data_IF_314796185541
#
_entry.id   IF_314796185541
#
_cell.length_a   1.000
_cell.length_b   1.000
_cell.length_c   1.000
_cell.angle_alpha   90.00
_cell.angle_beta   90.00
_cell.angle_gamma   90.00
#
_symmetry.space_group_name_H-M   'P 1'
#
loop_
_entity.id
_entity.type
_entity.pdbx_description
1 polymer ?
#
# COMPACT_ATOMS: atom_id res chain seq x y z
N UNK A 1 11.74 -24.59 -2.70
CA UNK A 1 11.35 -24.26 -4.04
C UNK A 1 10.68 -22.88 -4.61
N UNK A 2 11.02 -21.78 -5.20
CA UNK A 2 10.28 -21.04 -6.03
C UNK A 2 9.30 -21.42 -6.78
N UNK A 3 7.85 -21.12 -6.52
CA UNK A 3 6.25 -21.85 -7.28
C UNK A 3 6.46 -20.55 -8.10
N UNK A 4 7.14 -20.03 -9.55
CA UNK A 4 6.94 -19.46 -10.55
C UNK A 4 5.43 -19.75 -10.89
N UNK A 5 4.39 -19.18 -11.12
CA UNK A 5 3.36 -19.27 -11.93
C UNK A 5 3.31 -18.67 -12.99
N UNK A 6 4.05 -19.02 -14.75
CA UNK A 6 3.84 -18.15 -15.77
C UNK A 6 2.46 -18.49 -16.04
N UNK A 7 1.54 -17.60 -16.05
CA UNK A 7 0.44 -17.74 -17.23
C UNK A 7 0.81 -18.03 -18.68
N UNK A 8 0.38 -18.99 -19.21
CA UNK A 8 0.68 -18.87 -20.78
C UNK A 8 -0.67 -17.80 -21.38
N UNK A 9 0.05 -16.71 -21.91
CA UNK A 9 -0.56 -15.84 -22.51
C UNK A 9 -0.18 -16.58 -24.49
N UNK A 10 -1.31 -16.84 -24.91
CA UNK A 10 -1.41 -17.35 -26.36
C UNK A 10 -1.16 -15.93 -26.92
N UNK A 11 -0.33 -15.37 -27.72
CA UNK A 11 -0.50 -14.10 -28.66
C UNK A 11 -0.54 -13.03 -28.51
N UNK A 12 0.03 -12.37 -27.41
CA UNK A 12 0.25 -10.98 -27.09
C UNK A 12 1.53 -10.81 -27.85
N UNK A 13 1.44 -9.35 -28.41
CA UNK A 13 2.48 -8.58 -29.11
C UNK A 13 3.95 -8.51 -28.25
N UNK A 14 5.07 -8.82 -28.72
CA UNK A 14 6.27 -8.68 -27.97
C UNK A 14 6.59 -7.46 -26.99
N UNK A 15 6.02 -6.52 -27.28
CA UNK A 15 5.76 -5.39 -26.74
C UNK A 15 5.17 -5.40 -25.48
N UNK A 16 4.47 -6.54 -25.06
CA UNK A 16 3.63 -6.57 -23.63
C UNK A 16 4.37 -6.83 -22.64
N UNK A 17 4.05 -6.60 -21.32
CA UNK A 17 4.73 -7.04 -19.97
C UNK A 17 4.42 -8.36 -19.90
N UNK A 18 5.13 -9.47 -19.63
CA UNK A 18 4.79 -10.65 -18.98
C UNK A 18 4.00 -10.50 -18.07
N UNK A 19 2.69 -11.24 -17.58
CA UNK A 19 2.38 -11.17 -16.57
C UNK A 19 2.81 -12.21 -15.56
N UNK A 20 3.12 -11.81 -14.31
CA UNK A 20 3.59 -12.51 -13.24
C UNK A 20 2.95 -12.75 -11.81
N UNK A 21 2.65 -14.01 -11.20
CA UNK A 21 2.71 -13.90 -9.99
C UNK A 21 3.55 -14.95 -9.39
N UNK A 22 4.36 -14.27 -8.00
CA UNK A 22 4.77 -15.09 -7.25
C UNK A 22 4.57 -15.31 -6.04
N UNK A 23 4.55 -16.76 -5.38
CA UNK A 23 4.13 -17.08 -4.42
C UNK A 23 5.03 -17.55 -3.27
N UNK A 24 5.14 -16.74 -2.09
CA UNK A 24 6.21 -17.18 -1.40
C UNK A 24 5.49 -17.69 0.27
N UNK A 25 6.39 -18.22 1.05
CA UNK A 25 6.12 -17.92 2.12
C UNK A 25 6.31 -16.33 2.84
N UNK A 26 5.42 -16.11 3.72
CA UNK A 26 5.78 -14.67 4.30
C UNK A 26 6.63 -13.93 4.78
N UNK A 27 7.35 -14.84 5.11
CA UNK A 27 9.01 -14.88 5.86
C UNK A 27 9.68 -14.05 4.88
N UNK A 28 9.49 -14.78 3.45
CA UNK A 28 10.15 -14.59 2.54
C UNK A 28 10.60 -12.62 2.63
N UNK A 29 9.46 -12.52 2.70
CA UNK A 29 9.92 -10.01 2.49
C UNK A 29 10.50 -9.85 3.35
N UNK A 30 10.97 -10.53 5.34
CA UNK A 30 11.89 -9.78 5.75
C UNK A 30 13.35 -10.09 5.02
N UNK A 31 13.53 -11.63 4.79
CA UNK A 31 14.56 -11.97 4.58
C UNK A 31 15.11 -11.28 2.77
N UNK A 32 14.26 -10.71 1.92
CA UNK A 32 14.61 -10.23 0.57
C UNK A 32 13.89 -8.77 0.53
N UNK A 33 14.67 -7.54 0.88
CA UNK A 33 14.00 -6.33 1.17
C UNK A 33 13.67 -6.10 -0.09
N UNK A 34 14.09 -6.63 -1.50
CA UNK A 34 13.33 -5.60 -3.02
C UNK A 34 11.78 -6.56 -2.63
N UNK A 35 11.55 -7.75 -2.18
CA UNK A 35 10.10 -8.04 -2.66
C UNK A 35 9.14 -7.05 -1.88
N UNK A 36 9.58 -5.62 -1.28
CA UNK A 36 8.48 -4.77 -0.52
C UNK A 36 8.68 -3.48 -1.86
N UNK A 37 9.80 -3.88 -2.82
CA UNK A 37 10.01 -3.27 -3.79
C UNK A 37 8.67 -2.97 -5.01
N UNK A 38 7.84 -1.76 -5.32
CA UNK A 38 6.77 -1.63 -6.57
C UNK A 38 7.85 -2.37 -7.73
N UNK A 39 6.97 -2.86 -7.96
CA UNK A 39 7.34 -3.37 -9.95
C UNK A 39 6.28 -2.85 -10.74
N UNK A 40 6.81 -2.50 -11.30
CA UNK A 40 6.69 -1.41 -12.71
C UNK A 40 5.84 -2.40 -13.68
N UNK A 41 4.40 -3.11 -13.48
CA UNK A 41 4.15 -4.11 -14.57
C UNK A 41 2.56 -4.66 -14.11
N UNK A 42 1.89 -5.98 -15.17
CA UNK A 42 1.37 -6.91 -14.33
C UNK A 42 2.20 -7.98 -13.55
N UNK A 43 2.15 -7.49 -12.28
CA UNK A 43 3.00 -8.33 -11.46
C UNK A 43 2.30 -8.20 -10.33
N UNK A 44 2.15 -9.73 -9.77
CA UNK A 44 1.38 -9.87 -8.13
C UNK A 44 1.88 -10.79 -7.07
N UNK A 45 2.47 -10.21 -6.02
CA UNK A 45 3.23 -10.96 -5.21
C UNK A 45 2.27 -11.69 -4.29
N UNK A 46 2.41 -12.85 -4.24
CA UNK A 46 1.30 -13.82 -2.91
C UNK A 46 2.01 -14.11 -1.82
N UNK A 47 1.99 -13.63 -0.48
CA UNK A 47 2.30 -14.44 0.67
C UNK A 47 1.84 -15.60 1.33
N UNK A 48 1.59 -16.26 1.56
CA UNK A 48 1.20 -16.93 2.78
C UNK A 48 1.64 -17.35 4.28
N UNK A 49 0.93 -17.11 5.14
CA UNK A 49 1.21 -17.33 6.48
C UNK A 49 0.58 -18.50 7.04
N UNK A 50 1.17 -19.01 8.27
CA UNK A 50 0.71 -19.95 9.20
C UNK A 50 -0.53 -19.89 10.14
N UNK A 51 -0.45 -18.71 10.56
CA UNK A 51 -1.15 -18.35 11.45
C UNK A 51 -1.44 -16.48 12.00
N UNK A 52 -2.41 -16.05 12.54
CA UNK A 52 -2.50 -14.71 12.60
C UNK A 52 -1.05 -13.90 13.56
N UNK A 53 -0.47 -14.40 14.71
CA UNK A 53 0.84 -14.38 15.05
C UNK A 53 2.42 -14.08 14.16
N UNK A 54 2.23 -14.56 12.77
CA UNK A 54 3.09 -14.81 11.91
C UNK A 54 2.89 -13.26 10.83
N UNK A 55 1.54 -13.10 10.75
CA UNK A 55 0.75 -12.17 9.56
C UNK A 55 1.06 -10.84 10.64
N UNK A 56 0.94 -10.67 11.64
CA UNK A 56 1.07 -9.74 12.49
C UNK A 56 2.02 -9.01 12.45
N UNK A 57 3.61 -10.30 12.64
CA UNK A 57 4.97 -9.92 12.94
C UNK A 57 5.63 -9.04 11.30
N UNK A 58 4.95 -9.66 10.13
CA UNK A 58 5.64 -9.61 9.04
C UNK A 58 4.57 -7.89 8.64
N UNK A 59 3.48 -7.71 9.04
CA UNK A 59 2.90 -6.70 8.66
C UNK A 59 3.77 -4.99 9.80
N UNK A 60 4.08 -5.78 10.47
CA UNK A 60 5.08 -4.81 11.68
C UNK A 60 6.06 -4.13 11.20
N UNK A 61 6.82 -5.58 9.99
CA UNK A 61 8.51 -4.54 9.06
C UNK A 61 7.98 -4.36 8.07
N UNK A 62 6.68 -4.41 7.76
CA UNK A 62 6.63 -3.59 6.06
C UNK A 62 6.76 -2.44 6.33
N UNK A 63 7.43 -1.99 4.91
CA UNK A 63 7.98 0.07 4.84
C UNK A 63 6.85 0.54 5.01
N UNK A 64 6.76 1.17 4.61
CA UNK A 64 4.91 2.47 4.25
C UNK A 64 4.51 1.69 3.15
N UNK A 65 3.48 2.05 2.76
CA UNK A 65 2.48 1.62 1.48
C UNK A 65 1.29 3.27 1.29
N UNK A 66 1.07 2.86 -0.19
CA UNK A 66 -0.12 3.87 -0.53
C UNK A 66 -0.98 3.78 -0.14
N UNK A 67 -1.66 2.27 0.00
CA UNK A 67 -3.08 1.46 0.41
C UNK A 67 -3.04 0.43 1.39
N UNK A 68 -3.58 0.03 1.89
CA UNK A 68 -3.72 -1.35 2.97
C UNK A 68 -5.17 -1.96 2.14
N UNK A 69 -5.63 -2.92 2.10
CA UNK A 69 -6.60 -3.35 1.70
C UNK A 69 -7.11 -4.62 2.67
N UNK A 70 -7.87 -4.55 3.11
CA UNK A 70 -8.67 -5.67 4.11
C UNK A 70 -10.19 -6.55 3.26
N UNK A 71 -9.70 -7.93 2.82
CA UNK A 71 -11.04 -8.67 2.16
C UNK A 71 -11.42 -9.88 3.60
N UNK A 72 -12.82 -10.17 3.23
CA UNK A 72 -13.53 -11.28 3.88
C UNK A 72 -13.08 -11.02 5.23
N UNK A 73 -12.95 -9.96 5.96
CA UNK A 73 -13.70 -9.73 6.79
C UNK A 73 -15.09 -9.85 7.65
N UNK A 74 -15.04 -10.39 8.47
CA UNK A 74 -16.71 -11.00 9.10
C UNK A 74 -16.67 -10.69 10.73
N UNK A 75 -18.13 -10.02 10.73
CA UNK A 75 -18.15 -9.91 12.42
C UNK A 75 -17.52 -10.80 13.63
N UNK A 76 -17.79 -11.67 13.17
CA UNK A 76 -16.77 -13.19 14.33
C UNK A 76 -15.31 -12.74 14.56
N UNK A 77 -14.81 -11.86 13.38
CA UNK A 77 -13.01 -12.01 13.20
C UNK A 77 -12.99 -10.62 14.26
N UNK A 78 -13.79 -9.65 14.93
CA UNK A 78 -13.49 -8.64 15.20
C UNK A 78 -12.18 -7.88 16.28
N UNK A 79 -11.26 -8.48 17.02
CA UNK A 79 -10.53 -8.64 17.32
C UNK A 79 -9.05 -8.86 16.42
N UNK A 80 -9.21 -9.37 15.76
CA UNK A 80 -7.90 -9.80 14.43
C UNK A 80 -7.57 -8.33 13.52
N UNK A 81 -9.51 -8.11 13.05
CA UNK A 81 -9.67 -6.68 12.44
C UNK A 81 -9.51 -5.96 12.75
N UNK A 82 -9.40 -5.42 14.23
CA UNK A 82 -8.90 -4.55 14.69
C UNK A 82 -7.50 -4.04 14.62
N UNK A 83 -6.82 -5.35 15.07
CA UNK A 83 -5.62 -5.35 15.13
C UNK A 83 -5.18 -4.65 13.36
N UNK A 84 -5.38 -5.68 12.17
CA UNK A 84 -4.96 -4.82 10.96
C UNK A 84 -5.56 -3.34 10.75
N UNK A 85 -6.51 -3.03 10.95
CA UNK A 85 -6.64 -1.60 11.12
C UNK A 85 -5.88 -0.69 11.78
N UNK A 86 -5.49 -0.75 12.91
CA UNK A 86 -4.29 -0.82 13.86
C UNK A 86 -3.03 -0.51 13.20
N UNK A 87 -2.42 -1.41 12.35
CA UNK A 87 -1.65 -1.46 11.44
C UNK A 87 -1.65 -0.76 10.58
N UNK A 88 -2.42 -1.19 9.87
CA UNK A 88 -3.13 -0.32 8.62
C UNK A 88 -2.82 1.12 8.04
N UNK A 89 -3.39 1.65 9.43
CA UNK A 89 -3.27 3.20 9.89
C UNK A 89 -1.44 3.97 9.71
N UNK A 90 -1.15 3.26 10.58
CA UNK A 90 0.74 3.09 10.25
C UNK A 90 1.42 2.80 9.62
N UNK A 91 0.99 2.30 8.47
CA UNK A 91 1.77 1.32 7.06
C UNK A 91 1.61 2.02 5.75
N UNK A 92 -0.47 2.81 5.45
CA UNK A 92 -0.55 2.64 4.76
C UNK A 92 -1.28 4.73 4.63
N UNK A 93 -1.42 5.56 3.95
CA UNK A 93 -2.28 6.76 4.18
C UNK A 93 -3.90 6.10 3.51
N UNK A 94 -4.11 4.69 3.02
CA UNK A 94 -5.95 4.79 3.27
C UNK A 94 -5.81 3.21 3.10
N UNK A 95 -6.84 3.04 3.91
CA UNK A 95 -7.31 1.31 4.41
C UNK A 95 -8.73 1.44 4.02
N UNK A 96 -8.97 0.37 3.17
CA UNK A 96 -9.90 0.10 2.28
C UNK A 96 -10.14 -1.53 2.61
N UNK A 97 -11.31 -1.63 2.80
CA UNK A 97 -12.14 -2.67 2.79
C UNK A 97 -13.42 -3.83 2.12
N UNK A 98 -12.61 -4.77 1.56
CA UNK A 98 -13.57 -5.52 0.41
C UNK A 98 -13.03 -4.85 -0.93
N UNK A 99 -12.72 -4.21 -1.09
CA UNK A 99 -12.29 -3.71 -2.45
C UNK A 99 -10.96 -3.51 -3.25
N UNK A 100 -10.29 -3.03 -4.35
CA UNK A 100 -9.44 -2.98 -4.99
C UNK A 100 -8.78 -1.45 -4.69
N UNK A 101 -7.58 -0.68 -4.72
CA UNK A 101 -6.97 0.50 -4.53
C UNK A 101 -7.26 1.18 -6.01
N UNK A 102 -7.61 0.74 -6.90
CA UNK A 102 -7.95 1.11 -8.46
C UNK A 102 -8.97 2.24 -7.87
N UNK A 103 -8.76 3.26 -7.68
CA UNK A 103 -9.81 4.37 -8.23
C UNK A 103 -9.92 5.23 -7.26
N UNK A 104 -9.45 6.79 -7.18
CA UNK A 104 -9.05 7.38 -6.08
C UNK A 104 -10.59 9.05 -6.59
N UNK A 105 -11.04 8.93 -4.99
CA UNK A 105 -12.47 9.92 -5.68
C UNK A 105 -11.62 11.05 -4.94
N UNK A 106 -11.69 11.75 -5.97
CA UNK A 106 -11.26 13.81 -5.34
C UNK A 106 -12.45 14.54 -4.66
N UNK A 107 -12.05 13.99 -3.25
CA UNK A 107 -12.72 14.62 -2.24
C UNK A 107 -11.49 15.59 -1.54
N UNK A 108 -12.69 16.28 0.06
CA UNK A 108 -10.89 16.63 1.00
C UNK A 108 -10.75 15.57 2.22
N UNK A 109 -11.45 14.33 2.05
CA UNK A 109 -11.45 13.28 2.75
C UNK A 109 -10.00 12.33 1.97
N UNK A 110 -9.88 12.52 1.02
CA UNK A 110 -9.27 11.54 0.20
C UNK A 110 -7.52 11.68 0.77
N UNK A 111 -7.08 10.63 1.07
CA UNK A 111 -5.52 10.89 1.49
C UNK A 111 -4.69 9.86 0.29
N UNK A 112 -3.94 10.30 -0.63
CA UNK A 112 -3.06 9.86 -1.38
C UNK A 112 -1.81 9.91 -1.36
N UNK A 113 -1.44 9.61 -0.48
CA UNK A 113 0.28 9.23 0.54
C UNK A 113 0.55 8.34 1.24
N UNK A 114 1.45 8.17 2.32
CA UNK A 114 1.43 7.18 3.42
C UNK A 114 2.77 7.67 4.19
N UNK A 115 3.15 7.04 4.71
CA UNK A 115 4.20 6.93 5.42
C UNK A 115 5.42 6.70 4.65
N UNK A 116 6.61 7.36 4.82
CA UNK A 116 8.08 7.01 3.62
C UNK A 116 8.05 5.08 3.99
N UNK A 117 8.44 5.02 2.64
CA UNK A 117 8.78 5.07 1.27
C UNK A 117 7.46 6.06 0.37
N UNK A 118 6.17 5.61 0.87
CA UNK A 118 5.12 5.43 -0.09
C UNK A 118 5.02 7.57 -0.32
N UNK A 119 5.13 8.31 0.44
CA UNK A 119 5.62 9.33 0.25
C UNK A 119 6.53 10.07 0.86
N UNK A 120 7.15 10.98 0.39
CA UNK A 120 8.59 11.95 1.71
C UNK A 120 8.05 12.97 2.06
N UNK A 121 6.75 13.32 2.40
CA UNK A 121 5.73 13.76 3.72
C UNK A 121 4.31 13.22 3.82
N UNK A 122 4.32 12.33 4.82
CA UNK A 122 2.63 12.05 5.21
C UNK A 122 1.75 13.25 5.32
N UNK A 123 2.27 14.41 5.29
CA UNK A 123 1.18 15.00 6.03
C UNK A 123 0.31 15.73 4.69
N UNK A 124 1.30 15.87 3.30
CA UNK A 124 0.44 16.01 1.97
C UNK A 124 -0.58 14.78 1.55
N UNK A 125 -1.64 14.95 0.67
CA UNK A 125 -2.15 13.85 -0.28
C UNK A 125 -1.47 14.36 -1.92
N UNK A 126 -1.40 13.40 -2.54
CA UNK A 126 -1.26 14.17 -3.98
C UNK A 126 -2.31 14.25 -4.86
N UNK A 127 -3.68 13.65 -4.35
CA UNK A 127 -4.68 13.65 -4.81
C UNK A 127 -5.81 14.21 -4.08
N UNK A 128 -6.94 14.98 -4.43
CA UNK A 128 -7.63 15.68 -3.74
C UNK A 128 -8.09 17.05 -3.87
N UNK A 129 -9.01 17.56 -3.08
CA UNK A 129 -8.47 19.02 -3.40
C UNK A 129 -7.82 19.92 -2.36
N UNK A 130 -7.11 19.13 -1.70
CA UNK A 130 -6.29 19.40 0.10
C UNK A 130 -4.54 19.21 -0.81
N UNK A 131 -4.26 18.61 -2.02
CA UNK A 131 -3.54 18.26 -3.03
C UNK A 131 -2.18 19.68 -3.32
N UNK A 132 -3.13 20.95 -3.29
CA UNK A 132 -2.65 22.51 -3.43
C UNK A 132 -1.57 22.67 -1.94
N UNK A 133 -1.77 22.08 -0.93
CA UNK A 133 -0.96 22.51 0.25
C UNK A 133 0.82 21.80 0.20
N UNK A 134 0.65 20.82 -0.63
CA UNK A 134 1.95 20.37 -0.61
C UNK A 134 2.77 21.14 -1.44
N UNK A 135 2.43 22.33 -2.14
CA UNK A 135 3.29 23.36 -2.58
C UNK A 135 3.19 24.71 -1.90
N UNK A 136 2.86 24.43 -0.96
CA UNK A 136 2.35 25.87 0.02
C UNK A 136 3.39 26.08 1.44
N UNK A 137 3.55 27.16 1.32
CA UNK A 137 4.66 27.32 2.64
C UNK A 137 4.04 28.35 3.34
N UNK A 138 3.64 28.63 4.75
CA UNK A 138 3.71 29.61 5.38
C UNK A 138 4.24 30.89 5.38
N UNK A 139 3.78 32.37 5.58
CA UNK A 139 4.91 33.12 5.47
C UNK A 139 4.43 34.55 6.43
N UNK A 140 4.95 34.56 7.51
CA UNK A 140 4.40 35.63 8.83
C UNK A 140 5.80 37.13 8.10
N UNK A 141 4.79 37.98 8.44
CA UNK A 141 5.06 39.42 7.88
C UNK A 141 4.84 39.79 9.42
N UNK A 142 5.24 40.46 10.07
CA UNK A 142 5.83 41.45 10.82
C UNK A 142 5.98 42.82 10.72
N UNK A 143 5.37 43.10 11.78
CA UNK A 143 5.62 44.92 11.33
C UNK A 143 5.27 45.50 10.25
N UNK A 144 4.78 44.99 9.45
CA UNK A 144 4.44 45.58 8.08
C UNK A 144 3.67 46.19 7.86
N UNK A 145 3.95 47.66 8.04
CA UNK A 145 3.32 49.24 7.60
C UNK A 145 3.07 49.14 6.10
N UNK A 146 1.50 49.46 6.30
CA UNK A 146 0.49 49.16 4.70
C UNK A 146 0.31 51.35 4.80
#
# INVERSE_FOLDING_TARGET
>A
SKNFFQSRASNTPEYFPKKSVLHLACNSILKFPFLQEEIFGPHTSIFTYSNQRELINILNELNGQLTFSIFGAKEKDGSIIDQLICLGTQKAGRIIFNDLPTGVEVSSAMQHGGPYPASSDSRYTAVGTDSIARFQRSVTFQDLRI
#
